data_IF_627448452715
#
_entry.id   IF_627448452715
#
_cell.length_a   1.000
_cell.length_b   1.000
_cell.length_c   1.000
_cell.angle_alpha   90.00
_cell.angle_beta   90.00
_cell.angle_gamma   90.00
#
_symmetry.space_group_name_H-M   'P 1'
#
loop_
_entity.id
_entity.type
_entity.pdbx_description
1 polymer ?
#
# COMPACT_ATOMS: atom_id res chain seq x y z
N UNK A 1 12.99 -0.09 -8.07
CA UNK A 1 13.30 0.73 -8.46
C UNK A 1 12.16 1.70 -8.49
N UNK A 2 12.14 3.26 -8.33
CA UNK A 2 11.08 4.07 -8.08
C UNK A 2 10.04 4.06 -9.70
N UNK A 3 8.58 4.39 -9.44
CA UNK A 3 7.95 4.54 -10.13
C UNK A 3 8.21 5.16 -11.89
N UNK A 4 9.35 6.10 -11.44
CA UNK A 4 9.86 6.53 -12.97
C UNK A 4 10.70 5.58 -13.53
N UNK A 5 11.98 5.24 -12.95
CA UNK A 5 12.63 4.25 -13.20
C UNK A 5 12.08 2.99 -14.15
N UNK A 6 10.86 2.44 -13.56
CA UNK A 6 10.30 1.25 -13.91
C UNK A 6 9.34 2.02 -15.27
N UNK A 7 8.99 3.00 -15.41
CA UNK A 7 7.68 3.74 -16.46
C UNK A 7 8.21 4.35 -17.76
N UNK A 8 9.14 4.52 -16.46
CA UNK A 8 9.85 6.12 -17.64
C UNK A 8 9.14 7.48 -17.68
N UNK A 9 7.99 7.82 -16.78
CA UNK A 9 6.75 8.76 -15.89
C UNK A 9 7.11 9.05 -14.76
N UNK A 10 7.01 10.55 -14.71
CA UNK A 10 7.08 10.93 -13.24
C UNK A 10 6.07 10.49 -12.81
N UNK A 11 5.90 10.12 -11.11
CA UNK A 11 4.94 9.42 -10.70
C UNK A 11 3.48 10.56 -10.68
N UNK A 12 3.77 11.45 -10.29
CA UNK A 12 2.67 12.17 -10.79
C UNK A 12 1.69 12.54 -11.96
N UNK A 13 2.80 12.11 -13.07
CA UNK A 13 2.21 12.47 -14.17
C UNK A 13 1.28 10.60 -14.80
N UNK A 14 1.41 9.85 -13.86
CA UNK A 14 0.90 8.26 -14.20
C UNK A 14 -0.71 8.66 -14.14
N UNK A 15 -1.24 8.31 -15.17
CA UNK A 15 -3.10 8.03 -14.71
C UNK A 15 -3.40 7.88 -13.83
N UNK A 16 -4.52 8.09 -13.18
CA UNK A 16 -4.82 7.22 -11.83
C UNK A 16 -5.24 5.78 -12.28
N UNK A 17 -6.17 5.75 -13.18
CA UNK A 17 -6.57 4.57 -13.98
C UNK A 17 -5.67 3.19 -14.06
N UNK A 18 -4.32 3.81 -14.32
CA UNK A 18 -2.79 3.53 -14.83
C UNK A 18 -2.90 1.83 -14.13
N UNK A 19 -2.67 0.64 -14.72
CA UNK A 19 -2.47 -0.48 -13.72
C UNK A 19 -1.03 -0.66 -13.62
N UNK A 20 -0.32 0.16 -13.66
CA UNK A 20 0.98 0.42 -12.75
C UNK A 20 0.36 0.43 -10.88
N UNK A 21 -0.56 1.42 -10.73
CA UNK A 21 -0.74 1.73 -9.49
C UNK A 21 -1.05 -0.13 -8.80
N UNK A 22 -2.10 -0.93 -9.76
CA UNK A 22 -2.41 -1.91 -9.39
C UNK A 22 -1.52 -2.86 -9.10
N UNK A 23 -0.06 -2.85 -9.90
CA UNK A 23 1.06 -4.15 -9.46
C UNK A 23 1.50 -3.48 -8.32
N UNK A 24 1.77 -2.01 -8.11
CA UNK A 24 2.39 -1.01 -7.21
C UNK A 24 1.70 -1.53 -5.97
N UNK A 25 0.75 -1.19 -6.04
CA UNK A 25 -0.18 -1.48 -4.38
C UNK A 25 -0.41 -3.18 -4.21
N UNK A 26 0.01 -4.15 -5.21
CA UNK A 26 -0.12 -5.44 -4.85
C UNK A 26 0.82 -5.73 -4.34
N UNK A 27 1.96 -5.28 -5.03
CA UNK A 27 3.51 -5.62 -4.29
C UNK A 27 3.63 -5.01 -2.74
N UNK A 28 3.54 -4.13 -2.15
CA UNK A 28 3.35 -3.12 -0.71
C UNK A 28 2.43 -4.01 -0.30
N UNK A 29 1.10 -4.36 -0.45
CA UNK A 29 0.33 -5.08 -0.17
C UNK A 29 0.75 -6.15 0.31
N UNK A 30 1.78 -7.32 -0.55
CA UNK A 30 2.19 -8.46 -0.20
C UNK A 30 3.16 -7.93 1.17
N UNK A 31 3.92 -7.23 0.90
CA UNK A 31 4.96 -6.81 2.39
C UNK A 31 4.26 -6.32 3.63
N UNK A 32 2.88 -5.98 3.28
CA UNK A 32 2.06 -5.80 4.78
C UNK A 32 1.35 -6.93 4.71
N UNK A 33 1.01 -8.31 4.22
CA UNK A 33 0.67 -9.14 4.52
C UNK A 33 1.84 -10.53 5.17
N UNK A 34 3.20 -10.06 4.35
CA UNK A 34 4.51 -10.83 5.18
C UNK A 34 4.65 -10.21 6.80
N UNK A 35 4.82 -8.54 7.07
CA UNK A 35 4.56 -8.25 7.95
C UNK A 35 4.03 -8.46 9.30
N UNK A 36 2.82 -8.81 8.42
CA UNK A 36 1.31 -9.27 9.76
C UNK A 36 1.78 -10.74 9.75
N UNK A 37 1.76 -11.66 9.07
CA UNK A 37 1.87 -13.00 9.59
C UNK A 37 3.10 -13.11 10.56
N UNK A 38 5.00 -12.07 9.82
CA UNK A 38 5.77 -12.18 10.74
C UNK A 38 6.08 -11.76 11.79
N UNK A 39 5.42 -10.50 12.32
CA UNK A 39 5.23 -9.72 13.35
C UNK A 39 4.65 -9.51 14.13
N UNK A 40 3.26 -9.43 13.49
CA UNK A 40 1.76 -9.10 14.34
C UNK A 40 1.99 -7.58 15.19
N UNK A 41 2.32 -6.57 14.03
CA UNK A 41 1.92 -5.07 14.40
C UNK A 41 0.62 -5.29 14.55
N UNK A 42 0.30 -3.92 15.73
CA UNK A 42 -1.07 -3.53 15.91
C UNK A 42 -1.37 -2.60 14.82
N UNK A 43 -0.19 -1.62 14.44
CA UNK A 43 -0.12 -0.73 13.05
C UNK A 43 0.86 -0.93 12.06
N UNK A 44 0.56 -0.79 10.63
CA UNK A 44 1.67 -0.60 9.66
C UNK A 44 1.46 0.72 9.10
N UNK A 45 1.96 1.84 9.10
CA UNK A 45 2.73 2.42 8.46
C UNK A 45 3.59 2.83 7.12
N UNK A 46 2.59 3.67 6.50
CA UNK A 46 3.86 3.80 4.98
C UNK A 46 3.83 4.94 4.55
N UNK A 47 5.37 5.03 4.49
CA UNK A 47 5.46 6.48 4.10
C UNK A 47 5.97 7.25 2.73
N UNK A 48 6.24 7.90 2.56
CA UNK A 48 7.17 8.75 1.07
C UNK A 48 5.86 8.96 0.27
N UNK A 49 6.16 10.02 -0.82
CA UNK A 49 5.16 10.91 -1.63
C UNK A 49 3.99 9.68 -2.42
N UNK A 50 4.08 8.69 -2.34
CA UNK A 50 3.77 7.42 -3.24
C UNK A 50 2.43 6.84 -2.64
N UNK A 51 2.64 6.88 -1.30
CA UNK A 51 1.69 6.43 -0.44
C UNK A 51 0.35 7.35 0.50
N UNK A 52 1.23 8.57 0.62
CA UNK A 52 0.53 9.41 0.86
C UNK A 52 -0.54 9.74 -0.32
N UNK A 53 -0.79 9.65 -1.21
CA UNK A 53 -1.96 9.61 -2.62
C UNK A 53 -3.13 8.67 -1.71
N UNK A 54 -4.45 9.37 -1.76
CA UNK A 54 -5.23 8.43 -1.20
C UNK A 54 -6.21 7.35 -2.25
N UNK A 55 -5.76 7.63 -3.32
CA UNK A 55 -6.31 6.18 -4.01
C UNK A 55 -5.53 4.88 -4.34
N UNK A 56 -3.62 5.55 -3.94
CA UNK A 56 -2.83 4.10 -3.57
C UNK A 56 -2.75 3.42 -2.60
N UNK A 57 -2.98 3.91 -1.11
CA UNK A 57 -3.40 3.55 0.00
C UNK A 57 -4.97 2.66 0.04
N UNK A 58 -5.80 3.02 -0.71
CA UNK A 58 -7.40 2.45 -0.91
C UNK A 58 -6.84 0.86 -1.52
N UNK A 59 -5.93 1.34 -2.86
CA UNK A 59 -5.82 0.26 -3.31
C UNK A 59 -4.64 -0.65 -2.82
N UNK A 60 -4.10 0.01 -1.71
CA UNK A 60 -3.20 -1.54 -1.22
C UNK A 60 -4.05 -2.13 -0.02
N UNK A 61 -4.79 -1.23 1.06
CA UNK A 61 -5.87 -1.64 1.76
C UNK A 61 -6.58 -2.84 1.34
N UNK A 62 -7.05 -2.85 -0.02
CA UNK A 62 -8.05 -3.52 -0.99
C UNK A 62 -7.40 -4.89 -1.44
N UNK A 63 -6.18 -4.45 -1.70
CA UNK A 63 -5.43 -6.03 -2.15
C UNK A 63 -4.80 -6.77 -0.82
N UNK A 64 -4.48 -6.33 0.33
CA UNK A 64 -3.99 -6.82 1.89
C UNK A 64 -5.39 -7.58 1.74
N UNK A 65 -6.71 -6.60 2.19
CA UNK A 65 -7.46 -8.05 2.64
C UNK A 65 -7.46 -9.20 1.63
N UNK A 66 -8.00 -8.54 0.66
CA UNK A 66 -7.87 -10.36 -0.86
C UNK A 66 -6.66 -10.87 -0.44
N UNK A 67 -5.39 -10.50 -0.23
CA UNK A 67 -4.59 -11.36 0.14
C UNK A 67 -4.74 -12.21 1.59
N UNK A 68 -4.66 -11.21 2.47
CA UNK A 68 -4.73 -12.09 3.73
C UNK A 68 -5.78 -13.24 3.68
N UNK A 69 -6.88 -12.74 3.43
CA UNK A 69 -8.20 -13.60 2.85
C UNK A 69 -8.69 -14.26 4.44
N UNK A 70 -8.71 -13.28 5.27
CA UNK A 70 -9.29 -13.70 6.63
C UNK A 70 -8.29 -14.83 7.48
N UNK A 71 -7.33 -15.18 7.07
CA UNK A 71 -5.85 -16.16 7.77
C UNK A 71 -5.61 -15.83 9.45
N UNK A 72 -5.60 -14.48 9.48
CA UNK A 72 -5.97 -14.03 10.94
C UNK A 72 -6.44 -12.95 11.20
N UNK A 73 -6.67 -12.51 12.16
CA UNK A 73 -7.72 -11.29 12.51
C UNK A 73 -6.85 -9.95 12.73
N UNK A 74 -7.14 -9.20 12.11
CA UNK A 74 -6.21 -8.04 12.32
C UNK A 74 -7.74 -7.12 12.68
N UNK A 75 -7.34 -5.83 12.92
CA UNK A 75 -7.86 -4.34 12.92
C UNK A 75 -8.28 -4.47 11.87
N UNK A 76 -9.57 -3.41 11.74
CA UNK A 76 -9.92 -2.58 10.23
C UNK A 76 -8.82 -1.94 9.72
N UNK A 77 -8.58 -2.31 8.39
CA UNK A 77 -7.89 -2.04 7.49
C UNK A 77 -6.93 -0.80 7.44
N UNK A 78 -8.50 0.22 7.36
CA UNK A 78 -8.30 1.66 7.83
C UNK A 78 -7.40 1.99 8.94
N UNK A 79 -7.68 1.24 10.13
CA UNK A 79 -7.09 1.72 11.32
C UNK A 79 -5.69 1.06 11.53
N UNK A 80 -5.63 -0.33 10.83
CA UNK A 80 -4.08 -0.93 10.37
C UNK A 80 -2.94 -0.71 9.37
N UNK A 81 -3.41 -0.28 8.12
CA UNK A 81 -2.72 0.08 7.22
C UNK A 81 -2.93 1.83 7.11
N UNK A 82 -2.02 2.73 7.66
CA UNK A 82 -2.38 4.23 7.50
C UNK A 82 -0.73 4.92 6.73
N UNK A 83 -1.09 5.96 6.60
CA UNK A 83 0.37 6.77 6.26
C UNK A 83 0.27 7.86 7.54
N UNK A 84 2.10 8.43 7.51
CA UNK A 84 2.44 9.01 8.71
C UNK A 84 1.01 10.45 8.77
N UNK A 85 1.39 10.20 10.44
CA UNK A 85 0.44 11.18 10.68
C UNK A 85 0.73 12.86 10.64
N UNK A 86 1.94 13.05 10.47
CA UNK A 86 2.95 14.29 9.72
C UNK A 86 3.22 14.07 8.35
N UNK A 87 3.00 15.36 7.39
CA UNK A 87 3.21 15.17 6.23
C UNK A 87 4.79 15.17 6.33
N UNK A 88 5.20 14.30 5.26
CA UNK A 88 6.79 14.70 5.17
C UNK A 88 6.94 15.46 3.76
#
# INVERSE_FOLDING_TARGET
PSLEARTGIRGENIELNSSVWDVQAYYIAQAAVNATVTFRPDVIVFGGGVMAQQHMLDRVREKFTALLNGYLPVPDVRDYIVTPAVAG
#
